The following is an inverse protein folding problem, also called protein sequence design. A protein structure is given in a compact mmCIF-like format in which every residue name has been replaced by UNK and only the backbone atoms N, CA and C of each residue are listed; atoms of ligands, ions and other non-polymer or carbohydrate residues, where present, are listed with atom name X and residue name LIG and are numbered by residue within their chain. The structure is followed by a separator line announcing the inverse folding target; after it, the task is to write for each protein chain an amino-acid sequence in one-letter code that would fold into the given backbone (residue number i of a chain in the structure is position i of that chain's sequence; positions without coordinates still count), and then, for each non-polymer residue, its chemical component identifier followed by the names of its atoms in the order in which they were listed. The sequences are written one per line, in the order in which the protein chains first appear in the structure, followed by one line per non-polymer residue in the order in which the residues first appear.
data_IF_087076293305
#
_entry.id   IF_087076293305
#
_cell.length_a   1.000
_cell.length_b   1.000
_cell.length_c   1.000
_cell.angle_alpha   90.00
_cell.angle_beta   90.00
_cell.angle_gamma   90.00
#
_symmetry.space_group_name_H-M   'P 1'
#
loop_
_entity.id
_entity.type
_entity.pdbx_description
1 polymer ?
#
# COMPACT_ATOMS: atom_id res chain seq x y z
N UNK A 1 -10.24 -12.72 -20.35
CA UNK A 1 -10.95 -11.08 -20.37
C UNK A 1 -9.67 -10.05 -20.02
N UNK A 2 -10.29 -9.11 -19.98
CA UNK A 2 -9.01 -8.38 -19.97
C UNK A 2 -8.45 -8.26 -18.25
N UNK A 3 -9.29 -8.94 -17.43
CA UNK A 3 -9.03 -8.52 -16.02
C UNK A 3 -7.78 -9.55 -16.01
N UNK A 4 -7.62 -10.49 -17.04
CA UNK A 4 -6.08 -11.08 -16.51
C UNK A 4 -5.06 -10.32 -16.85
N UNK A 5 -5.02 -9.05 -18.10
CA UNK A 5 -4.38 -8.17 -17.84
C UNK A 5 -3.99 -7.21 -16.82
N UNK A 6 -5.02 -7.33 -15.72
CA UNK A 6 -4.15 -6.55 -14.34
C UNK A 6 -3.43 -7.41 -13.80
N UNK A 7 -1.90 -6.39 -14.05
CA UNK A 7 -1.27 -6.91 -13.16
C UNK A 7 -1.17 -7.20 -11.61
N UNK A 8 -0.53 -8.69 -11.21
CA UNK A 8 -0.50 -8.53 -9.54
C UNK A 8 0.94 -8.53 -9.46
N UNK A 9 1.97 -7.27 -10.07
CA UNK A 9 2.90 -7.29 -9.91
C UNK A 9 2.78 -6.35 -8.60
N UNK A 10 1.58 -5.40 -8.27
CA UNK A 10 1.36 -4.60 -7.45
C UNK A 10 0.53 -4.54 -6.60
N UNK A 11 0.61 -4.42 -5.33
CA UNK A 11 -0.50 -4.82 -4.02
C UNK A 11 -0.04 -3.71 -3.24
N UNK A 12 -0.87 -3.69 -2.02
CA UNK A 12 -0.77 -2.58 -1.33
C UNK A 12 -1.56 -3.46 -0.11
N UNK A 13 -0.88 -2.83 1.37
CA UNK A 13 -1.25 -3.43 2.90
C UNK A 13 -1.63 -2.27 3.78
N UNK A 14 -2.32 -2.01 4.91
CA UNK A 14 -2.57 -1.12 5.92
C UNK A 14 -1.71 -1.93 6.98
N UNK A 15 -0.49 -1.45 7.19
CA UNK A 15 0.22 -1.70 8.12
C UNK A 15 0.35 -1.44 9.50
N UNK A 16 -0.32 -0.77 9.74
CA UNK A 16 -0.48 0.13 11.25
C UNK A 16 -1.45 1.26 11.26
N UNK A 17 -2.32 1.40 11.73
CA UNK A 17 -3.45 2.57 12.10
C UNK A 17 -3.20 3.01 13.29
N UNK A 18 -3.19 4.26 13.62
CA UNK A 18 -3.12 4.66 14.99
C UNK A 18 -4.29 5.80 15.30
N UNK A 19 -5.36 5.50 15.88
CA UNK A 19 -6.53 6.07 16.10
C UNK A 19 -6.52 7.37 17.65
N UNK A 20 -6.42 8.54 17.02
CA UNK A 20 -6.31 9.53 17.81
C UNK A 20 -7.29 10.16 18.19
N UNK A 21 -7.50 11.03 19.15
CA UNK A 21 -8.81 11.84 19.81
C UNK A 21 -9.58 12.40 18.29
N UNK A 22 -8.43 13.33 17.46
CA UNK A 22 -8.84 13.87 16.64
C UNK A 22 -8.34 13.77 15.27
N UNK A 23 -7.44 12.66 14.93
CA UNK A 23 -7.04 12.13 14.12
C UNK A 23 -7.06 10.43 13.83
N UNK A 24 -6.18 10.48 12.75
CA UNK A 24 -5.61 8.91 12.59
C UNK A 24 -4.53 8.70 11.94
N UNK A 25 -3.49 8.11 12.01
CA UNK A 25 -1.94 8.13 11.47
C UNK A 25 -2.46 6.78 10.81
N UNK A 26 -1.91 6.43 9.46
CA UNK A 26 -2.36 5.41 8.82
C UNK A 26 -1.30 5.21 8.34
N UNK A 27 -0.65 3.59 8.21
CA UNK A 27 1.06 3.47 7.31
C UNK A 27 0.64 2.66 6.37
N UNK A 28 0.46 3.08 5.16
CA UNK A 28 0.46 1.64 4.19
C UNK A 28 1.54 1.15 2.97
N UNK A 29 1.79 -0.02 3.23
CA UNK A 29 2.63 -0.40 2.11
C UNK A 29 2.12 -0.71 0.86
N UNK A 30 2.82 -0.11 -0.42
CA UNK A 30 2.54 -0.93 -1.36
C UNK A 30 4.11 -1.91 -1.98
N UNK A 31 4.02 -2.69 -2.03
CA UNK A 31 4.87 -3.63 -2.50
C UNK A 31 4.53 -3.90 -4.74
N UNK A 32 5.70 -3.75 -4.45
CA UNK A 32 5.49 -4.33 -5.61
C UNK A 32 6.64 -5.62 -5.96
N UNK A 33 6.91 -6.66 -7.66
CA UNK A 33 7.88 -7.19 -7.44
C UNK A 33 8.95 -7.07 -8.49
N UNK A 34 9.49 -5.63 -8.52
CA UNK A 34 10.76 -5.26 -9.27
C UNK A 34 10.75 -4.39 -8.93
N UNK A 35 12.23 -3.66 -8.73
CA UNK A 35 12.54 -2.30 -8.51
C UNK A 35 12.17 -1.36 -9.61
N UNK A 36 11.97 -1.86 -10.74
CA UNK A 36 11.62 -0.92 -11.69
C UNK A 36 10.24 -0.20 -11.63
N UNK A 37 9.29 -0.78 -10.81
CA UNK A 37 8.06 -0.01 -10.62
C UNK A 37 8.23 0.13 -9.30
N UNK A 38 8.45 -0.01 -8.64
CA UNK A 38 9.20 0.38 -7.82
C UNK A 38 9.52 1.99 -7.73
N UNK A 39 10.55 2.13 -9.15
CA UNK A 39 11.08 3.94 -9.28
C UNK A 39 9.59 4.64 -9.63
N UNK A 40 8.68 3.91 -10.40
CA UNK A 40 8.24 4.42 -11.26
C UNK A 40 7.04 4.52 -10.01
N UNK A 41 6.74 4.02 -9.17
CA UNK A 41 5.52 5.02 -7.97
C UNK A 41 6.18 6.20 -7.34
N UNK A 42 6.98 5.79 -6.72
CA UNK A 42 8.00 6.87 -6.13
C UNK A 42 8.01 7.81 -7.13
N UNK A 43 8.36 7.51 -8.10
CA UNK A 43 8.35 9.26 -8.97
C UNK A 43 9.53 10.14 -9.00
N UNK A 44 9.91 11.18 -9.65
CA UNK A 44 11.05 11.57 -9.67
C UNK A 44 11.12 12.83 -8.55
N UNK A 45 12.13 12.64 -7.14
CA UNK A 45 11.90 13.10 -6.06
C UNK A 45 10.94 12.55 -5.09
N UNK A 46 10.17 11.47 -5.77
CA UNK A 46 9.01 10.92 -4.70
C UNK A 46 7.60 12.00 -4.79
N UNK A 47 7.88 12.49 -5.61
CA UNK A 47 6.50 13.12 -6.55
C UNK A 47 5.45 12.10 -6.66
N UNK A 48 5.55 10.95 -6.84
CA UNK A 48 4.41 10.50 -7.51
C UNK A 48 3.54 9.93 -6.42
N UNK A 49 4.23 9.05 -5.62
CA UNK A 49 4.00 8.23 -4.26
C UNK A 49 3.43 9.57 -3.27
N UNK A 50 4.03 11.10 -3.46
CA UNK A 50 3.61 11.87 -2.58
C UNK A 50 1.70 12.79 -2.84
N UNK A 51 1.94 12.66 -4.30
CA UNK A 51 0.56 13.02 -5.57
C UNK A 51 -0.66 11.54 -4.81
N UNK A 52 -0.11 10.13 -4.95
CA UNK A 52 -0.78 9.39 -4.50
C UNK A 52 -1.62 9.01 -2.91
N UNK A 53 -0.54 9.77 -1.88
CA UNK A 53 -0.61 9.44 -0.75
C UNK A 53 -1.55 10.88 -0.30
N UNK A 54 -1.60 11.81 -1.09
CA UNK A 54 -2.38 12.86 -0.84
C UNK A 54 -3.58 12.64 -1.32
N UNK A 55 -4.02 11.84 -2.11
CA UNK A 55 -5.31 11.70 -2.96
C UNK A 55 -6.01 10.40 -2.00
N UNK A 56 -5.24 9.61 -1.86
CA UNK A 56 -6.04 8.49 -0.46
C UNK A 56 -6.37 9.23 0.76
N UNK A 57 -5.15 10.52 1.18
CA UNK A 57 -5.85 11.31 2.72
C UNK A 57 -6.77 11.58 2.00
N UNK A 58 -7.17 12.61 1.31
CA UNK A 58 -8.42 12.87 1.19
C UNK A 58 -9.77 12.18 1.13
N UNK A 59 -9.18 11.11 0.75
CA UNK A 59 -10.60 10.34 0.19
C UNK A 59 -10.98 9.74 1.85
N UNK A 60 -9.62 8.92 2.70
CA UNK A 60 -9.75 8.69 3.74
C UNK A 60 -10.24 9.40 4.91
N UNK A 61 -10.19 10.92 4.58
CA UNK A 61 -10.79 11.96 5.73
C UNK A 61 -12.28 11.95 5.27
N UNK A 62 -12.22 12.08 3.99
CA UNK A 62 -13.99 12.05 3.70
C UNK A 62 -14.65 11.15 3.99
N UNK A 63 -14.33 10.13 4.30
CA UNK A 63 -15.17 8.57 4.43
C UNK A 63 -14.97 8.90 6.14
N UNK A 64 -14.03 9.14 6.77
CA UNK A 64 -13.63 9.20 8.39
C UNK A 64 -14.32 10.49 8.90
N UNK A 65 -14.44 11.85 8.05
CA UNK A 65 -15.11 12.71 8.75
C UNK A 65 -13.83 12.92 9.96
N UNK A 66 -12.79 12.64 9.78
CA UNK A 66 -11.47 13.47 10.57
C UNK A 66 -10.44 13.34 9.93
N UNK A 67 -9.59 13.97 10.54
CA UNK A 67 -8.47 14.07 9.82
C UNK A 67 -7.28 13.03 9.74
N UNK A 68 -6.38 12.92 8.58
CA UNK A 68 -5.64 11.47 8.82
C UNK A 68 -4.11 11.77 7.66
N UNK A 69 -3.02 11.41 9.00
CA UNK A 69 -1.83 11.51 8.25
C UNK A 69 -1.56 10.11 7.61
N UNK A 70 -1.78 10.20 6.58
CA UNK A 70 -0.95 8.59 5.86
C UNK A 70 0.46 8.69 5.40
N UNK A 71 0.94 7.98 5.47
CA UNK A 71 2.23 7.63 4.70
C UNK A 71 2.27 6.39 4.39
N UNK A 72 3.32 6.31 3.09
CA UNK A 72 3.12 5.32 1.97
C UNK A 72 4.31 5.03 1.85
N UNK A 73 4.63 3.67 2.04
CA UNK A 73 5.89 3.46 1.95
C UNK A 73 6.04 2.18 0.75
N UNK A 74 7.21 2.11 -0.20
CA UNK A 74 7.15 1.34 -1.40
C UNK A 74 8.38 0.01 -0.77
N UNK A 75 7.88 -1.46 -1.28
CA UNK A 75 9.02 -2.03 -0.84
C UNK A 75 9.08 -3.19 -1.94
N UNK A 76 9.95 -3.98 -2.58
CA UNK A 76 10.16 -4.46 -3.58
C UNK A 76 10.40 -5.93 -3.08
N UNK A 77 9.43 -6.81 -3.49
CA UNK A 77 9.07 -8.32 -3.05
C UNK A 77 9.44 -9.34 -4.66
N UNK A 78 10.81 -9.16 -4.66
CA UNK A 78 10.66 -9.90 -5.92
C UNK A 78 9.96 -11.45 -6.30
N UNK A 79 9.35 -11.50 -7.41
CA UNK A 79 7.98 -13.16 -7.48
C UNK A 79 7.03 -12.94 -6.45
N UNK A 80 6.81 -12.28 -6.07
CA UNK A 80 5.77 -12.38 -4.46
C UNK A 80 4.35 -13.08 -4.84
N UNK A 81 4.21 -12.82 -6.04
CA UNK A 81 3.19 -13.10 -6.73
C UNK A 81 3.03 -14.71 -6.89
N UNK A 82 4.32 -15.37 -7.45
CA UNK A 82 4.51 -16.76 -7.52
C UNK A 82 4.97 -17.46 -5.96
N UNK A 83 5.06 -16.72 -4.96
CA UNK A 83 5.04 -17.37 -3.65
C UNK A 83 3.90 -16.97 -2.66
N UNK A 84 3.13 -17.92 -2.46
CA UNK A 84 1.82 -17.52 -1.97
C UNK A 84 2.61 -17.86 -0.31
N UNK A 85 3.26 -18.48 -0.40
CA UNK A 85 4.11 -18.57 0.98
C UNK A 85 4.88 -17.37 1.53
N UNK A 86 5.13 -16.46 0.77
CA UNK A 86 5.55 -15.16 1.35
C UNK A 86 4.70 -14.17 1.87
N UNK A 87 3.33 -14.75 0.99
CA UNK A 87 2.34 -13.54 1.62
C UNK A 87 1.53 -14.48 3.01
N UNK A 88 2.11 -15.23 3.19
CA UNK A 88 1.71 -16.42 4.33
C UNK A 88 2.21 -15.51 5.42
N UNK A 89 4.22 -15.14 5.20
CA UNK A 89 4.67 -14.94 6.01
C UNK A 89 4.12 -13.38 6.77
N UNK A 90 3.66 -12.63 5.89
CA UNK A 90 3.11 -11.82 5.99
C UNK A 90 1.89 -11.44 7.03
N UNK A 91 1.80 -12.38 7.49
CA UNK A 91 0.70 -12.35 8.47
C UNK A 91 -0.94 -12.88 7.52
N UNK A 92 -1.05 -12.99 6.52
CA UNK A 92 -2.12 -13.19 5.89
C UNK A 92 -3.18 -14.52 6.36
N UNK A 93 -2.59 -15.30 6.48
CA UNK A 93 -3.03 -16.77 6.97
C UNK A 93 -3.49 -16.78 8.33
N UNK A 94 -2.96 -15.94 9.40
CA UNK A 94 -2.91 -15.33 10.53
C UNK A 94 -4.91 -15.94 10.90
N UNK A 95 -5.77 -15.10 9.74
CA UNK A 95 -6.50 -14.83 9.40
C UNK A 95 -7.98 -16.37 9.97
N UNK A 96 -7.18 -17.08 9.51
CA UNK A 96 -7.85 -18.37 9.54
C UNK A 96 -7.69 -19.00 10.61
N UNK A 97 -7.13 -18.80 11.51
CA UNK A 97 -6.87 -19.45 12.66
C UNK A 97 -8.18 -18.95 14.26
#
# INVERSE_FOLDING_TARGET
LTDEEVPHSITAYIENVEKNKNNYVINGVIVVDRDSLKKIIIGKQGSKIKEISTRARIDIEELLGKKVYLELYVKTIKKWRDRESTLAEFGFTDFDK
#
